data_IF_765672138651
#
_entry.id   IF_765672138651
#
_cell.length_a   1.000
_cell.length_b   1.000
_cell.length_c   1.000
_cell.angle_alpha   90.00
_cell.angle_beta   90.00
_cell.angle_gamma   90.00
#
_symmetry.space_group_name_H-M   'P 1'
#
loop_
_entity.id
_entity.type
_entity.pdbx_description
1 polymer ?
#
# COMPACT_ATOMS: atom_id res chain seq x y z
N UNK A 1 -61.14 62.32 28.49
CA UNK A 1 -61.04 61.80 27.22
C UNK A 1 -60.18 60.68 26.85
N UNK A 2 -60.67 59.51 26.51
CA UNK A 2 -59.89 58.38 25.60
C UNK A 2 -58.32 57.99 26.09
N UNK A 3 -57.67 57.26 25.39
CA UNK A 3 -58.54 55.35 26.17
C UNK A 3 -57.20 54.61 25.86
N UNK A 4 -57.14 53.39 26.68
CA UNK A 4 -55.98 52.39 27.01
C UNK A 4 -55.59 51.93 25.48
N UNK A 5 -54.62 50.94 25.09
CA UNK A 5 -54.43 50.06 24.51
C UNK A 5 -53.19 49.34 25.25
N UNK A 6 -53.16 48.44 25.54
CA UNK A 6 -52.06 47.58 26.26
C UNK A 6 -51.46 46.91 25.16
N UNK A 7 -50.51 46.67 24.83
CA UNK A 7 -49.73 45.98 23.52
C UNK A 7 -49.11 44.68 24.16
N UNK A 8 -49.46 43.88 24.57
CA UNK A 8 -48.77 42.49 24.83
C UNK A 8 -47.93 42.00 23.48
N UNK A 9 -46.52 42.15 23.92
CA UNK A 9 -45.31 41.49 23.08
C UNK A 9 -45.29 40.50 23.22
N UNK A 10 -45.74 39.25 22.32
CA UNK A 10 -45.46 38.04 22.16
C UNK A 10 -44.44 37.63 21.91
N UNK A 11 -43.82 36.77 22.64
CA UNK A 11 -42.17 36.28 21.90
C UNK A 11 -42.33 35.96 20.71
N UNK A 12 -41.43 36.25 19.88
CA UNK A 12 -41.33 36.03 18.48
C UNK A 12 -40.42 34.47 18.65
N UNK A 13 -41.42 33.22 18.21
CA UNK A 13 -40.72 31.93 18.30
C UNK A 13 -39.44 32.36 17.68
N UNK A 14 -38.65 31.57 18.50
CA UNK A 14 -36.79 31.58 18.46
C UNK A 14 -37.37 30.10 17.24
N UNK A 15 -36.84 30.77 15.92
CA UNK A 15 -36.66 29.97 15.13
C UNK A 15 -35.45 28.95 15.31
N UNK A 16 -35.38 27.89 16.29
CA UNK A 16 -34.03 27.11 16.16
C UNK A 16 -33.62 26.43 14.74
N UNK A 17 -32.95 26.92 14.08
CA UNK A 17 -32.23 26.96 12.98
C UNK A 17 -31.65 25.63 13.38
N UNK A 18 -32.22 24.54 13.48
CA UNK A 18 -31.68 22.57 13.66
C UNK A 18 -30.42 22.80 12.81
N UNK A 19 -29.25 23.12 12.53
CA UNK A 19 -28.12 23.14 12.08
C UNK A 19 -27.85 21.53 12.80
N UNK A 20 -28.04 20.81 11.52
CA UNK A 20 -28.15 18.86 11.93
C UNK A 20 -26.84 19.21 11.47
N UNK A 21 -25.45 18.54 12.67
CA UNK A 21 -24.28 17.98 11.87
C UNK A 21 -24.55 17.26 10.92
N UNK A 22 -23.16 17.57 9.82
CA UNK A 22 -22.84 16.92 8.57
C UNK A 22 -21.67 16.55 8.99
N UNK A 23 -21.62 15.04 9.95
CA UNK A 23 -20.38 14.60 10.11
C UNK A 23 -20.77 13.52 9.48
N UNK A 24 -20.12 12.61 8.75
CA UNK A 24 -19.72 10.89 8.30
C UNK A 24 -20.45 10.47 9.77
N UNK A 25 -20.71 9.71 10.16
CA UNK A 25 -21.22 8.41 10.48
C UNK A 25 -19.90 7.41 10.70
N UNK A 26 -19.00 6.79 11.65
CA UNK A 26 -17.95 6.11 11.48
C UNK A 26 -18.18 4.68 11.33
N UNK A 27 -17.86 3.94 10.09
CA UNK A 27 -18.37 3.18 10.01
C UNK A 27 -17.03 1.53 10.75
N UNK A 28 -17.99 1.05 11.72
CA UNK A 28 -17.73 -0.26 12.14
C UNK A 28 -16.58 -1.17 11.50
N UNK A 29 -16.98 -0.99 10.12
CA UNK A 29 -16.43 -1.90 9.03
C UNK A 29 -16.72 -0.90 7.62
N UNK A 30 -15.12 -0.93 6.88
CA UNK A 30 -15.57 -0.60 5.80
C UNK A 30 -14.63 -1.68 4.92
N UNK A 31 -15.72 -2.04 3.76
CA UNK A 31 -14.65 -3.05 2.32
C UNK A 31 -14.82 -2.03 1.36
N UNK A 32 -13.85 -2.16 0.39
CA UNK A 32 -13.76 -1.69 -0.55
C UNK A 32 -13.43 -2.53 -1.78
N UNK A 33 -14.82 -2.89 -2.88
CA UNK A 33 -14.55 -3.78 -4.02
C UNK A 33 -14.53 -2.50 -5.23
N UNK A 34 -13.10 -2.39 -5.32
CA UNK A 34 -12.92 -2.11 -6.67
C UNK A 34 -12.79 -2.66 -7.61
N UNK A 35 -14.25 -2.44 -9.30
CA UNK A 35 -14.73 -3.12 -9.91
C UNK A 35 -13.93 -2.55 -11.51
N UNK A 36 -13.39 -1.61 -11.67
CA UNK A 36 -12.39 -1.33 -12.65
C UNK A 36 -11.36 -0.44 -12.58
N UNK A 37 -10.32 -0.67 -13.62
CA UNK A 37 -9.12 0.17 -12.78
C UNK A 37 -8.16 0.87 -14.37
N UNK A 38 -8.41 1.94 -14.94
CA UNK A 38 -8.46 2.53 -15.91
C UNK A 38 -7.14 3.31 -15.68
N UNK A 39 -5.90 2.75 -16.48
CA UNK A 39 -6.22 2.17 -17.81
C UNK A 39 -5.10 1.02 -17.66
N UNK A 40 -4.24 0.60 -16.31
CA UNK A 40 -4.20 -0.79 -15.71
C UNK A 40 -4.82 -2.08 -16.78
N UNK A 41 -6.31 -1.92 -16.11
CA UNK A 41 -7.19 -3.14 -16.73
C UNK A 41 -6.79 -3.46 -18.23
N UNK A 42 -6.36 -2.59 -18.92
CA UNK A 42 -5.73 -2.47 -20.66
C UNK A 42 -5.07 -3.66 -21.09
N UNK A 43 -4.27 -3.38 -20.10
CA UNK A 43 -2.64 -3.92 -19.67
C UNK A 43 -2.43 -5.09 -19.35
N UNK A 44 -3.43 -5.54 -18.15
CA UNK A 44 -3.84 -6.97 -17.88
C UNK A 44 -4.75 -7.62 -18.59
N UNK A 45 -5.61 -6.50 -19.75
CA UNK A 45 -6.60 -7.54 -20.50
C UNK A 45 -5.17 -7.88 -21.60
N UNK A 46 -4.39 -7.46 -21.75
CA UNK A 46 -3.00 -7.54 -23.17
C UNK A 46 -2.28 -8.82 -22.68
N UNK A 47 -1.89 -9.21 -21.29
CA UNK A 47 -1.27 -10.66 -20.59
C UNK A 47 -2.74 -11.77 -20.24
N UNK A 48 -4.24 -11.40 -20.35
CA UNK A 48 -4.88 -12.47 -20.07
C UNK A 48 -5.94 -12.70 -21.03
N UNK A 49 -5.85 -11.86 -22.03
CA UNK A 49 -6.66 -12.47 -23.29
C UNK A 49 -8.19 -11.63 -23.26
N UNK A 50 -8.51 -11.51 -22.53
CA UNK A 50 -9.92 -10.69 -22.11
C UNK A 50 -10.54 -10.12 -20.95
N UNK A 51 -11.45 -9.12 -21.22
CA UNK A 51 -11.71 -7.68 -20.10
C UNK A 51 -11.84 -8.40 -18.92
N UNK A 52 -12.52 -9.56 -18.31
CA UNK A 52 -13.05 -10.46 -17.31
C UNK A 52 -11.95 -11.36 -17.04
N UNK A 53 -11.05 -11.45 -18.08
CA UNK A 53 -9.85 -12.37 -17.32
C UNK A 53 -9.45 -11.56 -16.57
N UNK A 54 -9.06 -10.42 -17.37
CA UNK A 54 -7.81 -9.16 -17.18
C UNK A 54 -7.84 -9.36 -15.36
N UNK A 55 -8.89 -9.22 -14.41
CA UNK A 55 -9.25 -9.80 -12.74
C UNK A 55 -8.27 -10.78 -12.68
N UNK A 56 -7.71 -11.79 -13.16
CA UNK A 56 -6.60 -12.62 -12.66
C UNK A 56 -5.08 -11.85 -12.33
N UNK A 57 -5.01 -10.59 -13.06
CA UNK A 57 -4.33 -10.09 -12.52
C UNK A 57 -4.13 -8.61 -12.39
N UNK A 58 -5.03 -8.44 -10.65
CA UNK A 58 -5.86 -7.20 -9.94
C UNK A 58 -4.46 -5.85 -10.22
N UNK A 59 -4.77 -5.09 -10.35
CA UNK A 59 -3.65 -3.67 -10.05
C UNK A 59 -3.32 -3.35 -8.57
N UNK A 60 -2.50 -2.89 -8.06
CA UNK A 60 -1.64 -2.33 -6.64
C UNK A 60 -2.91 -2.40 -5.85
N UNK A 61 -3.43 -1.18 -6.30
CA UNK A 61 -4.79 -0.87 -5.52
C UNK A 61 -5.79 -1.98 -5.57
N UNK A 62 -6.76 -2.69 -6.27
CA UNK A 62 -7.52 -3.84 -6.21
C UNK A 62 -7.08 -4.70 -5.20
N UNK A 63 -5.27 -5.19 -5.44
CA UNK A 63 -4.95 -6.09 -4.45
C UNK A 63 -4.84 -5.49 -2.98
N UNK A 64 -4.22 -4.36 -3.17
CA UNK A 64 -4.12 -3.38 -1.45
C UNK A 64 -5.89 -3.66 -0.81
N UNK A 65 -7.27 -3.39 -1.50
CA UNK A 65 -8.09 -3.43 -1.44
C UNK A 65 -8.81 -4.65 -0.44
N UNK A 66 -8.39 -5.56 -0.82
CA UNK A 66 -8.59 -7.05 -1.31
C UNK A 66 -7.84 -7.54 0.25
N UNK A 67 -6.86 -7.33 0.33
CA UNK A 67 -6.07 -7.49 1.31
C UNK A 67 -6.66 -6.55 2.63
N UNK A 68 -6.73 -5.36 2.65
CA UNK A 68 -7.04 -4.50 3.91
C UNK A 68 -8.72 -4.58 4.20
N UNK A 69 -9.56 -5.86 3.13
CA UNK A 69 -10.84 -5.79 3.48
C UNK A 69 -10.82 -7.42 4.06
N UNK A 70 -10.03 -8.43 3.71
CA UNK A 70 -9.50 -9.80 4.14
C UNK A 70 -9.51 -9.44 6.28
N UNK A 71 -7.93 -8.86 6.22
CA UNK A 71 -7.63 -8.36 7.58
C UNK A 71 -9.15 -7.54 8.55
N UNK A 72 -9.21 -6.56 8.10
CA UNK A 72 -10.65 -5.62 8.60
C UNK A 72 -11.72 -6.76 8.62
N UNK A 73 -12.30 -7.76 7.72
CA UNK A 73 -13.27 -8.29 8.06
C UNK A 73 -13.37 -9.54 9.35
N UNK A 74 -11.61 -10.48 9.22
CA UNK A 74 -11.58 -11.12 9.74
C UNK A 74 -11.03 -10.65 11.29
N UNK A 75 -10.57 -9.47 11.93
CA UNK A 75 -11.07 -8.41 12.96
C UNK A 75 -11.83 -8.61 13.53
N UNK A 76 -13.03 -8.17 13.10
CA UNK A 76 -13.99 -7.52 13.22
C UNK A 76 -15.18 -8.77 13.69
N UNK A 77 -14.87 -9.83 12.63
CA UNK A 77 -15.41 -11.54 13.07
C UNK A 77 -14.93 -11.92 14.42
N UNK A 78 -13.72 -11.98 14.57
CA UNK A 78 -13.19 -12.25 15.82
C UNK A 78 -13.04 -11.76 17.20
N UNK A 79 -13.08 -10.51 16.75
CA UNK A 79 -13.94 -9.54 18.49
C UNK A 79 -15.43 -9.65 18.73
N UNK A 80 -16.24 -9.94 17.49
CA UNK A 80 -17.57 -10.17 17.77
C UNK A 80 -17.96 -12.06 18.26
N UNK A 81 -16.69 -12.75 17.79
CA UNK A 81 -16.42 -14.35 18.34
C UNK A 81 -16.44 -14.03 20.13
N UNK A 82 -15.52 -13.38 20.50
CA UNK A 82 -15.19 -13.92 21.83
C UNK A 82 -15.76 -12.94 22.39
N UNK A 83 -16.80 -12.00 22.24
CA UNK A 83 -18.27 -11.31 22.84
C UNK A 83 -18.56 -11.71 23.87
N UNK A 84 -19.07 -12.83 24.34
CA UNK A 84 -19.86 -14.06 24.83
C UNK A 84 -19.03 -14.02 26.19
N UNK A 85 -17.65 -14.12 26.09
CA UNK A 85 -16.80 -14.57 26.96
C UNK A 85 -17.03 -13.67 28.48
N UNK A 86 -17.86 -13.92 29.08
CA UNK A 86 -17.94 -12.67 30.20
C UNK A 86 -16.66 -12.36 31.12
N UNK A 87 -16.29 -12.96 31.28
CA UNK A 87 -14.81 -12.77 32.02
C UNK A 87 -13.73 -11.74 30.93
N UNK A 88 -13.48 -10.37 31.41
CA UNK A 88 -12.68 -9.62 30.53
C UNK A 88 -11.00 -9.99 30.25
N UNK A 89 -10.64 -10.85 31.05
CA UNK A 89 -9.16 -10.95 30.68
C UNK A 89 -9.21 -12.28 29.95
N UNK A 90 -10.03 -13.37 30.75
CA UNK A 90 -10.08 -14.49 29.34
C UNK A 90 -10.59 -14.10 27.81
N UNK A 91 -11.54 -13.08 27.85
CA UNK A 91 -11.93 -12.11 26.56
C UNK A 91 -10.74 -11.89 25.85
N UNK A 92 -9.77 -11.19 26.59
CA UNK A 92 -8.88 -10.37 26.24
C UNK A 92 -7.87 -11.52 25.54
N UNK A 93 -7.31 -12.51 26.61
CA UNK A 93 -6.52 -13.29 26.16
C UNK A 93 -6.58 -13.96 24.91
N UNK A 94 -8.36 -14.73 24.85
CA UNK A 94 -8.92 -15.38 23.42
C UNK A 94 -8.99 -14.86 22.45
N UNK A 95 -8.96 -13.63 22.66
CA UNK A 95 -8.99 -12.38 21.19
C UNK A 95 -7.51 -12.20 21.02
N UNK A 96 -6.78 -11.65 21.91
CA UNK A 96 -4.99 -12.10 21.41
C UNK A 96 -4.45 -13.38 20.72
N UNK A 97 -4.95 -14.37 21.41
CA UNK A 97 -4.76 -16.23 20.59
C UNK A 97 -5.10 -16.27 19.27
N UNK A 98 -6.62 -15.75 18.75
CA UNK A 98 -7.12 -15.90 17.66
C UNK A 98 -6.82 -14.86 16.74
N UNK A 99 -6.05 -13.79 17.22
CA UNK A 99 -5.74 -12.74 16.29
C UNK A 99 -4.28 -13.40 15.73
N UNK A 100 -3.67 -13.73 16.60
CA UNK A 100 -2.08 -14.04 16.42
C UNK A 100 -2.02 -15.38 15.67
N UNK A 101 -2.83 -16.68 15.58
CA UNK A 101 -3.27 -17.88 15.01
C UNK A 101 -3.72 -16.95 13.41
N UNK A 102 -4.81 -16.30 13.53
CA UNK A 102 -5.48 -15.90 12.21
C UNK A 102 -4.63 -15.04 11.40
N UNK A 103 -3.67 -14.13 11.99
CA UNK A 103 -2.90 -13.05 11.26
C UNK A 103 -2.07 -14.52 10.62
N UNK A 104 -1.43 -15.23 11.02
CA UNK A 104 -0.41 -15.91 10.91
C UNK A 104 -0.89 -16.96 9.78
N UNK A 105 -2.17 -17.51 9.46
CA UNK A 105 -2.48 -18.25 8.82
C UNK A 105 -2.75 -17.18 7.58
N UNK A 106 -3.65 -16.13 8.00
CA UNK A 106 -3.78 -15.68 6.77
C UNK A 106 -2.19 -14.48 5.51
N UNK A 107 -1.57 -14.58 6.87
CA UNK A 107 -0.31 -14.25 5.51
C UNK A 107 0.20 -15.03 4.87
N UNK A 108 -0.22 -16.28 4.62
CA UNK A 108 0.24 -17.16 3.60
C UNK A 108 -1.42 -17.72 2.62
N UNK A 109 -2.42 -17.02 2.90
CA UNK A 109 -3.75 -16.96 2.29
C UNK A 109 -3.76 -15.92 0.92
N UNK A 110 -4.22 -16.47 -0.09
CA UNK A 110 -4.88 -16.14 -0.85
C UNK A 110 -5.43 -14.56 -0.88
N UNK A 111 -5.19 -13.53 -0.98
CA UNK A 111 -5.96 -12.15 -0.58
C UNK A 111 -4.88 -11.57 0.75
N UNK A 112 -4.00 -12.47 1.35
CA UNK A 112 -3.32 -12.46 2.33
C UNK A 112 -2.36 -11.34 2.27
N UNK A 113 -1.43 -10.65 2.82
CA UNK A 113 -0.14 -10.21 3.29
C UNK A 113 0.90 -10.67 2.25
N UNK A 114 1.45 -12.11 2.17
CA UNK A 114 2.22 -12.52 0.92
C UNK A 114 1.32 -12.12 0.01
N UNK A 115 0.00 -12.73 -0.67
CA UNK A 115 -0.86 -12.28 -1.63
C UNK A 115 -0.17 -11.24 -1.92
N UNK A 116 -0.73 -10.49 -1.21
CA UNK A 116 -0.59 -9.01 -1.65
C UNK A 116 1.33 -8.32 -1.98
N UNK A 117 2.00 -9.04 -1.57
CA UNK A 117 3.45 -8.65 -2.20
C UNK A 117 3.72 -9.32 -3.19
N UNK A 118 2.58 -10.62 -3.73
CA UNK A 118 3.43 -10.70 -5.14
C UNK A 118 2.61 -10.79 -6.25
N UNK A 119 1.28 -9.84 -5.69
CA UNK A 119 0.57 -9.39 -6.97
C UNK A 119 1.23 -7.72 -7.07
N UNK A 120 1.74 -7.31 -6.06
CA UNK A 120 2.19 -6.19 -6.26
C UNK A 120 3.66 -5.92 -7.60
N UNK A 121 4.46 -7.14 -7.70
CA UNK A 121 5.51 -8.00 -8.67
C UNK A 121 4.61 -8.05 -9.93
N UNK A 122 3.34 -8.74 -9.62
CA UNK A 122 2.57 -8.96 -10.54
C UNK A 122 2.33 -7.68 -11.52
N UNK A 123 1.67 -6.75 -10.72
CA UNK A 123 1.34 -5.32 -11.45
C UNK A 123 2.14 -4.73 -11.95
N UNK A 124 3.75 -4.75 -11.83
CA UNK A 124 4.66 -3.63 -12.47
C UNK A 124 5.14 -5.07 -13.65
N UNK A 125 4.97 -6.35 -13.52
CA UNK A 125 5.39 -7.15 -14.78
C UNK A 125 4.19 -6.58 -15.92
N UNK A 126 2.80 -6.90 -15.54
CA UNK A 126 1.25 -6.56 -16.39
C UNK A 126 1.63 -6.09 -16.74
N UNK A 127 2.13 -4.35 -16.19
CA UNK A 127 2.25 -3.00 -17.30
C UNK A 127 3.19 -3.15 -18.34
N UNK A 128 4.23 -3.83 -18.26
CA UNK A 128 5.18 -4.80 -19.34
C UNK A 128 4.66 -5.72 -20.34
N UNK A 129 3.79 -5.61 -20.08
CA UNK A 129 2.98 -6.55 -20.99
C UNK A 129 3.66 -8.20 -20.88
N UNK A 130 4.27 -8.64 -19.17
CA UNK A 130 4.76 -10.14 -18.99
C UNK A 130 3.52 -10.81 -18.34
N UNK A 131 3.36 -11.87 -18.87
CA UNK A 131 2.27 -12.71 -17.98
C UNK A 131 3.30 -13.38 -16.78
N UNK A 132 2.35 -13.48 -16.05
CA UNK A 132 3.08 -14.84 -14.47
C UNK A 132 2.17 -15.66 -13.59
N UNK A 133 2.57 -15.60 -12.75
CA UNK A 133 1.22 -16.31 -11.87
C UNK A 133 1.84 -16.09 -10.04
N UNK A 134 0.93 -15.62 -9.49
CA UNK A 134 1.36 -15.91 -7.92
C UNK A 134 1.20 -17.34 -7.10
N UNK A 135 2.16 -17.59 -6.78
CA UNK A 135 1.96 -19.07 -6.37
C UNK A 135 1.46 -18.67 -4.76
N UNK A 136 1.04 -18.06 -4.26
CA UNK A 136 0.50 -17.37 -3.24
C UNK A 136 -1.00 -18.03 -3.32
N UNK A 137 -1.60 -18.35 -4.44
CA UNK A 137 -3.01 -18.51 -4.68
C UNK A 137 -2.74 -20.15 -4.41
N UNK A 138 -1.89 -20.95 -4.01
CA UNK A 138 -1.79 -22.22 -3.65
C UNK A 138 -2.46 -22.44 -1.97
N UNK A 139 -1.92 -21.87 -1.86
CA UNK A 139 -1.88 -21.15 0.17
C UNK A 139 -0.89 -22.20 0.60
N UNK A 140 0.38 -21.64 0.00
CA UNK A 140 1.38 -22.14 0.93
C UNK A 140 1.75 -22.38 2.06
N UNK A 141 1.51 -22.96 2.63
CA UNK A 141 1.60 -21.96 4.49
C UNK A 141 2.73 -22.66 5.19
N UNK A 142 3.14 -21.82 5.57
CA UNK A 142 4.71 -22.43 6.08
C UNK A 142 6.20 -22.58 4.97
N UNK A 143 5.45 -22.13 3.92
CA UNK A 143 6.88 -22.31 2.52
C UNK A 143 7.91 -20.85 3.04
N UNK A 144 8.83 -20.93 3.00
CA UNK A 144 10.31 -20.36 3.29
C UNK A 144 10.39 -19.69 2.04
N UNK A 145 9.89 -19.57 0.91
CA UNK A 145 9.86 -18.60 -0.21
C UNK A 145 8.80 -19.28 -1.19
N UNK A 146 8.07 -18.11 -1.60
CA UNK A 146 7.28 -18.62 -2.54
C UNK A 146 7.13 -17.42 -3.95
N UNK A 147 6.86 -17.97 -5.35
CA UNK A 147 7.27 -17.34 -6.39
C UNK A 147 6.61 -16.84 -7.28
N UNK A 148 6.99 -15.42 -7.89
CA UNK A 148 5.76 -14.90 -9.05
C UNK A 148 6.61 -15.82 -10.35
N UNK A 149 5.99 -16.85 -10.91
CA UNK A 149 6.00 -18.32 -11.35
C UNK A 149 5.57 -17.73 -12.73
N UNK A 150 5.93 -18.65 -13.63
CA UNK A 150 5.49 -18.41 -15.25
C UNK A 150 5.86 -16.89 -16.02
N UNK A 151 7.15 -16.90 -15.56
CA UNK A 151 7.48 -15.22 -16.74
C UNK A 151 8.36 -16.33 -17.65
N UNK A 152 8.21 -15.53 -18.93
CA UNK A 152 9.21 -15.66 -19.81
C UNK A 152 10.61 -14.79 -19.70
N UNK A 153 11.91 -16.03 -20.26
CA UNK A 153 12.94 -14.67 -20.52
C UNK A 153 13.15 -13.81 -21.12
N UNK A 154 12.55 -14.27 -22.31
CA UNK A 154 12.23 -12.99 -23.54
C UNK A 154 11.49 -11.77 -23.25
N UNK A 155 10.67 -12.31 -21.86
CA UNK A 155 9.53 -10.94 -21.38
C UNK A 155 10.73 -10.36 -20.50
N UNK A 156 11.38 -10.98 -19.95
CA UNK A 156 12.66 -10.25 -19.11
C UNK A 156 13.51 -9.25 -19.10
N UNK A 157 13.89 -9.98 -20.46
CA UNK A 157 14.89 -9.30 -21.86
C UNK A 157 14.61 -8.23 -22.33
N UNK A 158 13.50 -8.11 -22.81
CA UNK A 158 12.80 -6.77 -23.08
C UNK A 158 12.16 -5.90 -21.99
N UNK A 159 11.56 -6.48 -21.06
CA UNK A 159 11.51 -5.45 -19.85
C UNK A 159 12.58 -4.78 -19.37
N UNK A 160 13.74 -5.27 -19.22
CA UNK A 160 14.90 -4.32 -18.77
C UNK A 160 15.26 -3.82 -20.08
N UNK A 161 15.06 -4.06 -21.25
CA UNK A 161 15.83 -2.58 -22.29
C UNK A 161 14.81 -1.72 -22.68
N UNK A 162 13.50 -2.13 -22.54
CA UNK A 162 12.63 -1.47 -23.16
C UNK A 162 12.11 -0.20 -21.43
N UNK A 163 12.33 -0.90 -20.56
CA UNK A 163 12.03 0.50 -19.16
C UNK A 163 12.54 -0.28 -17.93
N UNK A 164 13.74 0.25 -18.02
CA UNK A 164 14.80 -0.21 -16.94
C UNK A 164 14.38 0.42 -15.52
N UNK A 165 13.64 1.57 -15.28
CA UNK A 165 13.90 1.49 -13.80
C UNK A 165 12.16 1.51 -13.33
N UNK A 166 11.62 0.73 -14.10
CA UNK A 166 10.76 0.09 -13.75
C UNK A 166 10.76 -1.59 -13.48
N UNK A 167 12.15 -1.80 -14.28
CA UNK A 167 12.70 -3.50 -14.38
C UNK A 167 13.16 -3.31 -12.94
N UNK A 168 13.92 -2.18 -12.42
CA UNK A 168 14.60 -1.92 -11.14
C UNK A 168 13.67 -1.71 -9.94
N UNK A 169 12.27 -1.49 -10.12
CA UNK A 169 11.25 -1.38 -8.95
C UNK A 169 10.51 -2.39 -8.76
N UNK A 170 10.80 -3.38 -10.14
CA UNK A 170 9.71 -4.71 -10.26
C UNK A 170 10.23 -5.04 -8.49
N UNK A 171 11.72 -5.82 -8.09
CA UNK A 171 11.46 -6.47 -6.49
C UNK A 171 11.30 -5.98 -5.25
N UNK A 172 11.50 -4.75 -5.86
CA UNK A 172 10.63 -3.86 -4.37
C UNK A 172 9.03 -3.73 -4.14
N UNK A 173 8.55 -3.86 -5.48
CA UNK A 173 7.12 -3.63 -5.59
C UNK A 173 6.24 -4.34 -4.45
N UNK A 174 7.21 -5.69 -3.76
CA UNK A 174 5.97 -6.30 -2.84
C UNK A 174 5.68 -5.90 -1.52
N UNK A 175 7.19 -5.44 -1.12
CA UNK A 175 6.99 -5.16 0.26
C UNK A 175 6.68 -3.27 0.38
N UNK A 176 6.31 -2.89 -0.47
CA UNK A 176 5.43 -1.82 -1.49
C UNK A 176 4.30 -2.00 -1.08
N UNK A 177 3.60 -3.12 -1.20
CA UNK A 177 1.86 -3.41 -0.74
C UNK A 177 2.34 -3.80 0.22
N UNK A 178 2.92 -4.51 1.22
CA UNK A 178 3.08 -4.73 2.71
C UNK A 178 2.77 -3.28 3.81
N UNK A 179 3.73 -2.24 2.96
CA UNK A 179 3.61 -1.06 4.13
C UNK A 179 2.55 -0.56 3.93
N UNK A 180 1.65 -0.60 2.22
CA UNK A 180 0.67 0.22 2.05
C UNK A 180 -0.27 -0.30 2.83
N UNK A 181 -0.34 -1.64 3.24
CA UNK A 181 -1.58 -2.87 4.09
C UNK A 181 -1.80 -1.89 5.38
N UNK A 182 -0.27 -1.62 5.89
CA UNK A 182 -0.41 -1.59 7.51
C UNK A 182 -1.04 0.08 7.34
N UNK A 183 -0.35 1.01 6.07
CA UNK A 183 -0.87 2.07 7.29
C UNK A 183 -2.20 2.27 6.70
N UNK A 184 -2.54 1.44 5.63
CA UNK A 184 -3.95 1.41 5.46
C UNK A 184 -5.18 0.90 6.46
N UNK A 185 -4.38 -0.09 7.08
CA UNK A 185 -5.40 -0.53 8.19
C UNK A 185 -4.99 0.78 9.58
N UNK A 186 -3.76 1.41 9.62
CA UNK A 186 -3.87 2.18 10.70
C UNK A 186 -4.69 3.24 10.55
N UNK A 187 -4.62 3.73 9.18
CA UNK A 187 -5.90 4.82 8.79
C UNK A 187 -7.20 4.72 9.20
N UNK A 188 -7.63 3.27 8.87
CA UNK A 188 -9.10 3.27 9.42
C UNK A 188 -8.96 3.07 10.86
N UNK A 189 -7.81 2.79 11.62
CA UNK A 189 -8.21 2.63 12.70
C UNK A 189 -7.76 3.79 13.54
N UNK A 190 -7.60 5.16 13.15
CA UNK A 190 -7.24 6.45 13.56
C UNK A 190 -8.57 7.08 13.03
N UNK A 191 -8.81 7.75 11.65
CA UNK A 191 -9.82 7.86 10.99
C UNK A 191 -11.39 7.29 11.10
N UNK A 192 -11.71 6.22 11.62
CA UNK A 192 -12.64 5.57 11.60
C UNK A 192 -13.36 4.67 12.68
N UNK A 193 -11.64 5.37 14.03
CA UNK A 193 -12.32 4.54 15.46
C UNK A 193 -12.70 3.13 15.52
N UNK A 194 -12.16 2.57 14.60
CA UNK A 194 -12.22 1.29 14.26
C UNK A 194 -12.02 0.34 16.25
N UNK A 195 -10.67 0.71 16.12
CA UNK A 195 -10.05 0.05 17.26
C UNK A 195 -9.98 -1.28 17.04
N UNK A 196 -9.77 -1.72 16.01
CA UNK A 196 -9.41 -3.31 15.75
C UNK A 196 -7.88 -3.73 16.46
N UNK A 197 -7.93 -4.96 16.36
CA UNK A 197 -6.74 -5.61 17.01
C UNK A 197 -5.71 -5.85 15.96
N UNK A 198 -5.10 -4.94 15.11
CA UNK A 198 -4.72 -4.97 13.54
C UNK A 198 -3.26 -5.09 14.25
N UNK A 199 -2.79 -4.56 15.79
CA UNK A 199 -1.35 -4.39 15.78
C UNK A 199 -0.23 -5.62 15.55
N UNK A 200 -0.91 -7.02 15.49
CA UNK A 200 0.18 -8.03 15.29
C UNK A 200 0.18 -8.17 13.76
N UNK A 201 -1.33 -7.95 13.32
CA UNK A 201 -0.78 -7.88 11.60
C UNK A 201 0.13 -6.79 11.10
N UNK A 202 0.05 -5.71 11.81
CA UNK A 202 1.44 -4.36 11.53
C UNK A 202 3.40 -5.06 12.16
N UNK A 203 3.19 -5.83 12.75
CA UNK A 203 4.65 -6.23 13.40
C UNK A 203 4.65 -7.41 12.46
N UNK A 204 3.97 -8.12 11.92
CA UNK A 204 4.22 -9.74 11.32
C UNK A 204 4.40 -9.01 9.71
N UNK A 205 3.65 -8.37 9.35
CA UNK A 205 3.91 -7.46 7.63
C UNK A 205 5.78 -6.45 7.84
N UNK A 206 5.81 -5.93 8.93
CA UNK A 206 7.01 -4.73 8.56
C UNK A 206 8.00 -5.46 9.20
N UNK A 207 8.08 -6.46 10.04
CA UNK A 207 9.16 -7.03 10.85
C UNK A 207 9.70 -8.16 9.33
N UNK A 208 8.59 -8.53 8.85
CA UNK A 208 9.22 -9.85 7.71
C UNK A 208 9.90 -9.33 6.62
N UNK A 209 8.97 -7.88 6.36
CA UNK A 209 9.56 -6.85 4.74
C UNK A 209 11.03 -6.33 5.72
N UNK A 210 11.15 -6.09 7.37
CA UNK A 210 12.43 -5.46 7.39
C UNK A 210 13.66 -6.51 7.68
N UNK A 211 13.60 -7.46 7.87
CA UNK A 211 14.09 -8.63 7.95
C UNK A 211 14.54 -9.29 6.85
N UNK A 212 13.61 -9.61 5.54
CA UNK A 212 13.70 -9.65 4.04
C UNK A 212 15.02 -8.78 3.35
N UNK A 213 14.52 -7.65 3.66
CA UNK A 213 15.83 -7.03 3.45
C UNK A 213 16.63 -7.06 3.75
N UNK A 214 17.01 -7.50 4.90
CA UNK A 214 18.26 -7.39 5.64
C UNK A 214 18.97 -8.75 5.72
N UNK A 215 18.24 -10.10 5.61
CA UNK A 215 18.67 -11.47 4.63
C UNK A 215 19.06 -11.24 3.50
N UNK A 216 18.89 -10.35 2.49
CA UNK A 216 19.12 -9.99 1.54
C UNK A 216 20.35 -10.17 0.95
N UNK A 217 20.92 -9.28 2.35
CA UNK A 217 22.30 -8.41 2.25
C UNK A 217 23.39 -9.35 3.14
N UNK A 218 22.59 -10.73 3.56
CA UNK A 218 23.55 -11.57 4.27
C UNK A 218 24.24 -12.68 3.01
N UNK A 219 25.71 -12.73 3.08
CA UNK A 219 26.06 -13.60 2.19
C UNK A 219 25.80 -14.99 2.28
N UNK A 220 25.85 -15.80 3.38
CA UNK A 220 25.89 -16.90 4.33
C UNK A 220 24.47 -17.66 3.41
N UNK A 221 23.29 -16.09 3.60
CA UNK A 221 22.31 -17.11 3.43
C UNK A 221 21.71 -16.86 2.28
N UNK A 222 21.78 -15.87 1.53
CA UNK A 222 21.81 -15.99 0.03
C UNK A 222 22.71 -16.58 -0.89
N UNK A 223 23.71 -16.94 -0.24
CA UNK A 223 24.51 -17.51 -1.88
C UNK A 223 23.52 -19.00 -1.81
N UNK A 224 23.63 -19.10 -0.19
CA UNK A 224 22.96 -20.78 -0.26
C UNK A 224 21.45 -20.45 -0.59
N UNK A 225 20.51 -20.26 -0.42
CA UNK A 225 19.81 -19.82 -0.95
C UNK A 225 19.37 -19.95 -1.98
N UNK A 226 19.92 -19.58 -2.65
CA UNK A 226 20.07 -18.56 -4.26
C UNK A 226 20.39 -20.54 -5.20
N UNK A 227 21.32 -20.93 -4.51
CA UNK A 227 22.03 -22.28 -5.37
C UNK A 227 20.36 -23.36 -4.61
N UNK A 228 20.41 -23.18 -3.31
CA UNK A 228 18.58 -24.36 -3.11
C UNK A 228 17.85 -23.75 -4.10
N UNK A 229 17.55 -22.64 -4.86
CA UNK A 229 16.82 -22.11 -5.44
C UNK A 229 16.63 -22.55 -7.13
N UNK A 230 17.80 -22.51 -7.34
CA UNK A 230 18.48 -22.83 -8.74
C UNK A 230 18.13 -24.08 -9.00
N UNK A 231 18.65 -24.99 -7.88
CA UNK A 231 18.84 -26.81 -7.76
C UNK A 231 16.91 -27.01 -7.57
N UNK A 232 16.07 -26.13 -7.16
CA UNK A 232 14.59 -26.82 -7.45
C UNK A 232 13.63 -26.82 -8.26
N UNK A 233 14.16 -25.48 -8.89
CA UNK A 233 13.23 -24.77 -9.99
C UNK A 233 14.20 -24.79 -11.43
N UNK A 234 14.31 -26.36 -11.64
CA UNK A 234 14.89 -25.93 -12.80
C UNK A 234 14.14 -25.90 -14.64
N UNK A 235 12.56 -25.66 -13.87
CA UNK A 235 11.67 -25.80 -15.06
C UNK A 235 11.98 -23.98 -14.70
N UNK A 236 11.88 -22.99 -16.32
CA UNK A 236 11.32 -21.68 -16.62
C UNK A 236 10.11 -21.94 -16.01
N UNK A 237 9.19 -22.41 -16.21
CA UNK A 237 7.76 -22.04 -16.02
C UNK A 237 7.22 -22.22 -14.75
N UNK A 238 8.35 -22.77 -13.89
CA UNK A 238 8.22 -22.68 -11.85
C UNK A 238 9.17 -21.90 -11.38
N UNK A 239 9.91 -21.69 -12.12
CA UNK A 239 11.42 -20.59 -12.02
C UNK A 239 10.47 -19.49 -11.26
N UNK A 240 11.32 -18.40 -10.22
CA UNK A 240 11.04 -17.31 -9.65
C UNK A 240 11.11 -16.51 -10.97
N UNK A 241 10.77 -15.03 -10.44
CA UNK A 241 11.36 -13.78 -11.85
C UNK A 241 12.23 -13.23 -11.58
N UNK A 242 12.46 -13.57 -10.29
CA UNK A 242 14.19 -12.81 -9.58
C UNK A 242 15.17 -13.62 -8.66
N UNK A 243 14.24 -14.32 -8.12
CA UNK A 243 15.05 -15.36 -6.68
C UNK A 243 14.58 -14.52 -5.34
N UNK A 244 16.29 -13.48 -4.98
CA UNK A 244 15.60 -12.84 -3.38
C UNK A 244 15.60 -11.57 -4.24
N UNK A 245 14.59 -10.56 -4.04
CA UNK A 245 14.43 -9.76 -4.51
C UNK A 245 15.48 -8.29 -4.21
N UNK A 246 15.78 -8.14 -3.02
CA UNK A 246 16.57 -7.28 -2.71
C UNK A 246 18.00 -7.15 -3.35
N UNK A 247 18.77 -8.50 -3.47
CA UNK A 247 20.19 -8.37 -3.97
C UNK A 247 19.44 -8.18 -5.25
N UNK A 248 18.96 -8.59 -6.18
CA UNK A 248 18.60 -8.37 -7.39
C UNK A 248 18.28 -6.37 -7.93
N UNK A 249 17.47 -6.48 -6.94
CA UNK A 249 17.13 -4.54 -7.42
C UNK A 249 18.29 -3.87 -6.64
N UNK A 250 19.26 -4.26 -5.86
CA UNK A 250 20.74 -3.46 -5.58
C UNK A 250 21.40 -4.14 -7.17
N UNK A 251 21.35 -4.78 -7.63
CA UNK A 251 22.12 -5.51 -8.81
C UNK A 251 21.89 -4.57 -10.05
N UNK A 252 20.61 -4.72 -9.83
CA UNK A 252 20.31 -3.32 -11.04
C UNK A 252 20.17 -1.87 -11.53
N UNK A 253 20.20 -1.99 -9.77
CA UNK A 253 19.98 -0.06 -9.33
C UNK A 253 21.51 0.35 -9.68
N UNK A 254 22.14 0.11 -9.63
CA UNK A 254 23.42 -0.14 -10.28
C UNK A 254 23.67 -0.18 -11.44
N UNK A 255 23.17 -0.95 -12.03
CA UNK A 255 23.60 -1.76 -13.51
C UNK A 255 22.42 -1.06 -14.22
N UNK A 256 21.58 0.11 -14.09
CA UNK A 256 20.52 -0.06 -15.09
C UNK A 256 20.40 -0.42 -16.53
N UNK A 257 21.45 -0.31 -17.06
CA UNK A 257 22.03 -0.06 -18.97
C UNK A 257 22.57 -1.72 -19.15
N UNK A 258 23.00 -2.59 -18.10
CA UNK A 258 23.15 -3.92 -18.29
C UNK A 258 22.33 -4.26 -18.95
N UNK A 259 22.66 -5.46 -19.86
CA UNK A 259 21.60 -6.37 -21.01
C UNK A 259 20.93 -7.55 -19.80
N UNK A 260 20.19 -7.83 -19.40
CA UNK A 260 19.57 -8.38 -18.90
C UNK A 260 19.83 -10.08 -19.39
N UNK A 261 20.97 -10.50 -20.59
CA UNK A 261 21.05 -11.75 -20.51
C UNK A 261 22.62 -11.71 -20.21
N UNK A 262 23.07 -10.79 -20.08
CA UNK A 262 24.73 -10.82 -19.44
C UNK A 262 24.89 -11.55 -18.05
N UNK A 263 23.63 -11.80 -17.60
CA UNK A 263 23.07 -12.35 -16.15
C UNK A 263 24.10 -13.98 -16.08
N UNK A 264 24.13 -14.20 -17.70
CA UNK A 264 24.35 -15.65 -18.11
C UNK A 264 23.32 -16.70 -18.11
N UNK A 265 23.81 -18.10 -18.38
CA UNK A 265 22.92 -19.01 -18.46
C UNK A 265 22.81 -19.52 -17.03
N UNK A 266 21.30 -20.21 -16.82
CA UNK A 266 20.98 -20.91 -15.87
C UNK A 266 22.03 -22.23 -15.06
N UNK A 267 22.28 -22.36 -13.78
CA UNK A 267 23.52 -23.15 -13.75
C UNK A 267 22.86 -24.82 -14.28
N UNK A 268 21.93 -25.03 -14.74
CA UNK A 268 21.52 -26.40 -15.10
C UNK A 268 21.79 -26.50 -16.57
N UNK A 269 21.95 -25.20 -17.18
CA UNK A 269 22.04 -25.18 -18.80
C UNK A 269 20.95 -24.50 -19.71
N UNK A 270 19.38 -24.16 -18.73
CA UNK A 270 18.64 -23.94 -19.52
C UNK A 270 17.98 -22.54 -19.23
N UNK A 271 17.95 -21.47 -20.33
CA UNK A 271 17.33 -20.09 -20.31
C UNK A 271 18.21 -19.42 -19.30
N UNK A 272 18.05 -18.16 -19.12
CA UNK A 272 18.51 -17.11 -18.54
C UNK A 272 18.95 -17.14 -16.90
N UNK A 273 20.18 -17.30 -16.01
CA UNK A 273 21.13 -17.12 -14.38
C UNK A 273 19.82 -15.78 -14.41
N UNK A 274 18.70 -15.90 -14.17
CA UNK A 274 17.75 -14.96 -12.87
C UNK A 274 18.31 -14.48 -11.74
N UNK A 275 18.87 -15.26 -11.03
CA UNK A 275 19.09 -15.26 -9.34
C UNK A 275 20.29 -14.27 -9.37
N UNK A 276 20.17 -13.49 -8.50
CA UNK A 276 21.91 -12.91 -7.82
C UNK A 276 21.83 -13.56 -6.76
N UNK A 277 23.24 -13.45 -6.34
CA UNK A 277 24.06 -14.22 -5.14
C UNK A 277 25.03 -12.47 -4.64
N UNK A 278 24.81 -12.90 -3.59
CA UNK A 278 25.96 -11.64 -3.01
C UNK A 278 27.53 -11.54 -3.47
N UNK A 279 27.93 -12.83 -4.27
CA UNK A 279 29.35 -12.54 -4.67
C UNK A 279 29.11 -12.08 -6.40
N UNK A 280 27.86 -11.90 -6.75
CA UNK A 280 27.43 -10.87 -7.83
C UNK A 280 27.75 -9.98 -7.29
N UNK A 281 27.86 -8.71 -6.49
CA UNK A 281 27.68 -7.57 -6.07
C UNK A 281 29.22 -7.24 -6.01
N UNK A 282 29.08 -5.88 -5.87
CA UNK A 282 29.97 -5.28 -5.29
C UNK A 282 30.21 -5.01 -3.99
N UNK A 283 31.38 -4.45 -3.27
CA UNK A 283 31.60 -4.37 -2.33
C UNK A 283 30.69 -3.32 -1.66
N UNK A 284 30.12 -2.52 -2.16
CA UNK A 284 29.52 -0.84 -2.03
C UNK A 284 28.29 -1.20 -2.45
N UNK A 285 28.22 -2.17 -3.00
CA UNK A 285 26.48 -2.48 -3.66
C UNK A 285 25.95 -2.92 -2.31
N UNK A 286 26.68 -3.81 -2.24
CA UNK A 286 26.72 -5.19 -0.88
C UNK A 286 26.45 -3.98 0.37
N UNK A 287 27.29 -2.92 1.06
CA UNK A 287 27.27 -1.75 2.06
C UNK A 287 25.86 -1.06 1.60
N UNK A 288 25.68 -0.68 0.15
CA UNK A 288 24.35 0.34 -0.14
C UNK A 288 23.01 -0.77 0.57
N UNK A 289 22.82 -1.65 0.21
CA UNK A 289 22.29 -2.73 0.71
C UNK A 289 22.22 -3.06 1.97
N UNK A 290 22.91 -2.75 2.62
CA UNK A 290 23.02 -3.41 4.10
C UNK A 290 22.51 -1.79 4.72
N UNK A 291 22.84 -0.69 3.97
CA UNK A 291 22.31 0.57 4.78
C UNK A 291 21.19 0.94 4.73
N UNK A 292 20.39 0.10 3.25
CA UNK A 292 18.86 0.43 3.28
C UNK A 292 18.40 -0.03 3.84
N UNK A 293 18.64 -2.03 3.83
CA UNK A 293 18.52 -2.84 5.17
C UNK A 293 17.56 -2.40 6.44
N UNK A 294 19.28 -1.61 7.21
CA UNK A 294 19.06 -0.94 8.14
C UNK A 294 18.09 0.32 8.56
N UNK A 295 17.73 1.02 7.50
CA UNK A 295 16.81 2.24 7.37
C UNK A 295 15.26 1.72 7.80
N UNK A 296 15.10 0.83 7.17
CA UNK A 296 13.95 0.08 7.06
C UNK A 296 13.25 -0.18 8.60
N UNK A 297 14.00 0.25 9.32
CA UNK A 297 13.49 -0.02 10.97
C UNK A 297 12.98 1.27 11.26
N UNK A 298 12.94 2.33 10.45
CA UNK A 298 12.36 3.74 10.08
C UNK A 298 10.71 3.01 10.08
N UNK A 299 10.17 2.55 9.29
CA UNK A 299 9.26 1.82 9.34
C UNK A 299 8.02 1.05 10.17
N UNK A 300 9.25 1.14 11.70
CA UNK A 300 8.35 1.06 13.30
C UNK A 300 8.37 2.28 13.79
N UNK A 301 8.56 3.54 13.34
CA UNK A 301 8.53 4.42 14.16
C UNK A 301 6.78 4.80 14.15
N UNK A 302 6.22 4.19 14.95
CA UNK A 302 4.47 4.96 15.11
C UNK A 302 3.95 4.47 16.30
N UNK A 303 3.25 5.52 17.40
CA UNK A 303 2.93 5.03 17.92
C UNK A 303 1.67 3.90 17.99
N UNK A 304 1.25 4.13 16.78
CA UNK A 304 0.08 2.89 16.24
C UNK A 304 0.66 1.52 16.38
N UNK A 305 1.90 1.23 15.65
CA UNK A 305 2.49 -0.18 16.05
C UNK A 305 2.33 -0.47 17.71
N UNK A 306 2.23 0.15 18.76
CA UNK A 306 2.12 -0.06 20.10
C UNK A 306 0.66 0.04 20.97
N UNK A 307 -0.06 0.32 19.63
CA UNK A 307 -1.85 0.56 20.37
C UNK A 307 -2.01 1.63 20.35
N UNK A 308 -1.16 2.58 20.71
CA UNK A 308 -1.37 4.15 20.82
C UNK A 308 -2.28 4.57 19.56
N UNK A 309 -3.06 4.25 18.92
CA UNK A 309 -4.21 4.51 17.94
C UNK A 309 -5.14 5.87 17.77
N UNK A 310 -4.50 6.59 18.56
CA UNK A 310 -5.07 7.86 18.87
C UNK A 310 -4.26 8.87 19.99
N UNK A 311 -3.61 10.11 19.78
CA UNK A 311 -3.11 11.31 20.81
C UNK A 311 -4.26 12.27 20.51
N UNK A 312 -4.88 12.41 21.90
CA UNK A 312 -5.62 13.70 22.22
C UNK A 312 -4.80 14.72 22.18
N UNK A 313 -5.08 15.75 21.45
CA UNK A 313 -4.24 16.95 21.78
C UNK A 313 -4.89 18.09 22.37
N UNK A 314 -6.23 17.78 22.13
CA UNK A 314 -7.80 19.10 23.02
C UNK A 314 -8.69 17.80 22.71
N UNK A 315 -10.08 18.68 23.45
CA UNK A 315 -10.86 18.09 23.36
C UNK A 315 -12.11 17.44 21.82
N UNK A 316 -10.86 18.53 20.89
CA UNK A 316 -12.12 18.33 19.15
C UNK A 316 -10.48 17.70 18.24
N UNK A 317 -9.29 17.99 18.81
CA UNK A 317 -8.42 17.82 17.97
C UNK A 317 -7.58 16.38 18.62
N UNK A 318 -7.15 15.91 17.52
CA UNK A 318 -6.37 14.19 17.30
C UNK A 318 -5.66 13.89 16.44
N UNK A 319 -4.39 13.77 17.20
CA UNK A 319 -3.29 13.28 16.09
C UNK A 319 -2.74 11.93 16.51
N UNK A 320 -1.86 11.74 15.41
CA UNK A 320 -0.47 10.43 15.06
C UNK A 320 0.46 10.89 14.69
N UNK A 321 1.76 10.38 13.95
CA UNK A 321 2.41 10.18 13.65
C UNK A 321 3.03 8.66 12.76
N UNK A 322 3.32 8.95 12.13
CA UNK A 322 4.36 7.03 11.78
C UNK A 322 5.46 7.71 10.39
N UNK A 323 6.60 7.27 10.87
CA UNK A 323 7.78 7.08 9.59
C UNK A 323 7.59 6.08 8.43
N UNK A 324 7.69 6.03 7.40
CA UNK A 324 8.29 5.29 6.26
C UNK A 324 9.20 5.51 5.69
N UNK A 325 10.19 4.39 5.74
CA UNK A 325 11.25 3.70 4.68
C UNK A 325 10.70 2.96 2.95
N UNK A 326 10.96 3.73 1.85
CA UNK A 326 10.02 2.82 0.86
C UNK A 326 11.87 2.79 -0.02
N UNK A 327 11.78 1.70 -0.87
CA UNK A 327 13.27 1.30 -1.89
C UNK A 327 12.02 1.78 -3.28
N UNK A 328 13.05 2.03 -4.16
CA UNK A 328 12.55 2.98 -4.91
C UNK A 328 13.34 2.63 -6.90
N UNK A 329 13.19 2.80 -7.73
CA UNK A 329 13.73 2.53 -8.96
C UNK A 329 15.19 3.62 -8.64
N UNK A 330 15.01 4.72 -7.71
CA UNK A 330 16.37 5.37 -8.18
C UNK A 330 17.04 5.35 -6.52
N UNK A 331 16.51 4.28 -5.28
CA UNK A 331 17.13 4.64 -4.25
C UNK A 331 16.30 4.74 -3.40
N UNK A 332 15.62 5.63 -3.29
CA UNK A 332 14.98 4.91 -1.88
C UNK A 332 13.42 6.37 -1.53
N UNK A 333 12.56 6.35 -0.37
CA UNK A 333 11.64 7.53 -0.22
C UNK A 333 11.74 7.66 1.52
N UNK A 334 12.47 8.20 2.30
CA UNK A 334 12.02 8.33 3.71
C UNK A 334 11.08 9.69 4.09
N UNK A 335 9.83 9.25 4.19
CA UNK A 335 8.60 9.91 4.62
C UNK A 335 8.00 9.96 6.47
N UNK A 336 7.72 11.11 6.47
CA UNK A 336 7.23 11.63 7.80
C UNK A 336 5.67 11.88 7.72
N UNK A 337 4.66 10.37 8.41
CA UNK A 337 3.19 11.17 8.26
C UNK A 337 2.53 11.76 9.18
N UNK A 338 1.94 12.62 9.19
CA UNK A 338 0.98 13.44 10.85
C UNK A 338 -0.16 12.79 9.96
N UNK A 339 -0.86 12.44 10.98
CA UNK A 339 -2.33 11.85 10.74
C UNK A 339 -3.18 13.23 11.82
N UNK A 340 -4.15 13.59 11.22
CA UNK A 340 -5.47 15.22 12.06
C UNK A 340 -6.44 14.39 11.83
N UNK A 341 -7.19 14.63 13.07
CA UNK A 341 -8.66 14.83 13.44
C UNK A 341 -8.86 15.58 13.53
N UNK A 342 -9.71 17.06 13.15
CA UNK A 342 -10.45 17.60 14.05
C UNK A 342 -12.00 17.50 13.77
N UNK A 343 -12.82 17.34 15.25
CA UNK A 343 -14.18 16.82 15.04
C UNK A 343 -14.45 18.76 15.23
N UNK A 344 -14.96 18.95 14.43
CA UNK A 344 -16.15 20.37 14.50
C UNK A 344 -17.46 20.32 14.63
N UNK A 345 -18.03 21.49 15.38
CA UNK A 345 -19.49 21.25 15.44
C UNK A 345 -20.49 21.47 14.20
N UNK A 346 -19.75 21.60 13.21
CA UNK A 346 -20.52 21.56 11.82
C UNK A 346 -19.87 20.31 10.63
N UNK A 347 -18.52 20.23 10.64
CA UNK A 347 -17.79 19.37 9.83
C UNK A 347 -16.74 18.66 10.34
N UNK A 348 -16.42 17.35 10.36
CA UNK A 348 -14.98 16.50 10.59
C UNK A 348 -14.31 16.79 9.68
N UNK A 349 -12.67 17.18 10.01
CA UNK A 349 -11.84 17.18 9.51
C UNK A 349 -10.88 15.89 9.81
N UNK A 350 -10.72 15.14 8.62
CA UNK A 350 -9.77 14.25 8.79
C UNK A 350 -8.45 14.28 7.37
N UNK A 351 -7.28 14.61 7.83
CA UNK A 351 -5.77 14.85 7.48
C UNK A 351 -5.22 14.39 7.37
N UNK A 352 -4.22 13.68 6.02
CA UNK A 352 -2.79 13.23 6.16
C UNK A 352 -2.17 14.61 5.45
N UNK A 353 -0.91 14.69 6.30
CA UNK A 353 -0.08 15.43 5.82
C UNK A 353 1.21 14.75 5.73
N UNK A 354 2.23 14.73 4.73
CA UNK A 354 3.66 13.76 4.21
C UNK A 354 4.58 15.09 4.16
N UNK A 355 5.34 14.67 4.53
CA UNK A 355 6.80 14.86 4.02
C UNK A 355 7.96 14.06 3.53
N UNK A 356 7.99 14.47 2.33
CA UNK A 356 8.90 12.74 2.07
C UNK A 356 10.21 13.27 1.57
N UNK A 357 11.26 12.56 1.31
CA UNK A 357 12.77 12.91 0.94
C UNK A 357 13.29 11.80 0.58
N UNK A 358 12.89 11.86 -0.72
CA UNK A 358 13.65 11.07 -2.05
C UNK A 358 15.20 11.00 -1.82
N UNK A 359 15.59 10.45 -1.89
CA UNK A 359 16.88 9.99 -2.37
C UNK A 359 17.57 8.65 -3.11
N UNK A 360 18.46 9.60 -3.93
CA UNK A 360 19.13 8.70 -4.61
C UNK A 360 20.48 7.94 -4.26
N UNK A 361 21.33 7.76 -4.70
CA UNK A 361 22.76 7.43 -4.18
C UNK A 361 23.42 8.63 -3.24
N UNK A 362 23.39 10.12 -3.94
CA UNK A 362 23.73 10.95 -3.28
C UNK A 362 23.28 12.22 -3.04
N UNK A 363 21.87 11.91 -4.13
CA UNK A 363 21.00 13.63 -3.71
C UNK A 363 19.71 13.24 -3.39
N UNK A 364 18.94 14.62 -2.60
CA UNK A 364 18.13 14.61 -1.75
C UNK A 364 17.07 15.51 -2.48
N UNK A 365 16.12 14.75 -2.94
CA UNK A 365 14.59 15.87 -3.57
C UNK A 365 13.52 15.93 -2.61
N UNK A 366 12.80 17.27 -1.96
CA UNK A 366 11.86 16.75 -1.24
C UNK A 366 10.71 16.97 -1.91
N UNK A 367 9.70 16.12 -1.33
CA UNK A 367 8.25 16.49 -1.69
C UNK A 367 7.25 16.65 -0.44
N UNK A 368 5.84 16.85 -0.85
CA UNK A 368 4.99 17.72 -0.20
C UNK A 368 3.66 16.74 -0.23
N UNK A 369 3.10 15.78 0.54
CA UNK A 369 1.84 15.59 0.25
C UNK A 369 0.20 15.96 1.27
N UNK A 370 -0.37 16.41 1.06
CA UNK A 370 -1.65 16.52 1.85
C UNK A 370 -2.64 15.82 1.28
N UNK A 371 -3.49 15.24 2.05
CA UNK A 371 -5.06 14.17 2.01
C UNK A 371 -6.21 14.71 2.72
N UNK A 372 -6.92 14.82 1.95
CA UNK A 372 -8.20 14.96 2.95
C UNK A 372 -9.54 13.70 3.22
N UNK A 373 -9.88 13.40 4.11
CA UNK A 373 -10.24 11.74 4.09
C UNK A 373 -11.86 11.79 4.68
N UNK A 374 -12.51 11.67 3.30
CA UNK A 374 -14.49 11.50 3.56
C UNK A 374 -14.65 13.30 3.71
N UNK A 375 -14.12 13.79 3.45
CA UNK A 375 -14.54 15.54 3.62
C UNK A 375 -15.99 15.47 3.06
N UNK A 376 -16.82 15.77 4.24
CA UNK A 376 -18.55 16.14 3.53
C UNK A 376 -18.51 16.99 2.75
N UNK A 377 -18.70 16.65 1.17
CA UNK A 377 -19.69 18.00 0.18
C UNK A 377 -21.05 17.39 0.22
N UNK A 378 -21.63 18.50 -0.06
CA UNK A 378 -23.23 18.61 -0.41
C UNK A 378 -23.87 19.46 0.62
N UNK A 379 -25.67 19.10 1.52
CA UNK A 379 -26.21 19.59 2.03
C UNK A 379 -26.78 18.08 2.77
N UNK A 380 -27.75 18.43 4.05
CA UNK A 380 -28.30 17.76 4.81
C UNK A 380 -29.13 16.31 4.18
N UNK A 381 -29.58 16.58 3.40
CA UNK A 381 -30.02 15.70 2.30
C UNK A 381 -28.95 14.72 1.58
N UNK A 382 -28.69 14.92 0.71
CA UNK A 382 -27.75 14.40 -0.01
C UNK A 382 -25.99 14.82 0.73
N UNK A 383 -25.56 13.82 1.08
CA UNK A 383 -24.08 13.98 1.39
C UNK A 383 -23.10 12.87 0.83
N UNK A 384 -21.87 13.68 -0.45
CA UNK A 384 -21.17 12.92 -0.23
C UNK A 384 -19.84 13.23 0.25
N UNK A 385 -18.90 11.90 -0.09
CA UNK A 385 -17.52 12.17 0.57
C UNK A 385 -16.57 12.20 -0.18
N UNK A 386 -15.60 12.83 -0.49
CA UNK A 386 -14.55 13.36 -1.60
C UNK A 386 -13.03 13.25 -0.59
N UNK A 387 -12.44 12.96 -1.16
CA UNK A 387 -11.14 12.56 -0.38
C UNK A 387 -10.28 13.45 -1.47
N UNK A 388 -9.88 14.48 -1.54
CA UNK A 388 -9.03 15.12 -2.03
C UNK A 388 -6.98 14.98 -2.00
N UNK A 389 -6.38 14.50 -2.76
CA UNK A 389 -4.89 14.30 -2.63
C UNK A 389 -4.22 14.74 -3.45
N UNK A 390 -3.52 15.58 -3.04
CA UNK A 390 -1.95 16.59 -3.64
C UNK A 390 -0.57 16.49 -3.02
N UNK A 391 0.41 15.76 -4.16
CA UNK A 391 1.80 15.51 -3.76
C UNK A 391 2.40 16.52 -4.98
N UNK A 392 3.42 16.75 -4.67
CA UNK A 392 4.34 18.20 -5.19
C UNK A 392 5.59 18.57 -4.46
N UNK A 393 6.61 18.03 -5.54
CA UNK A 393 8.29 18.09 -5.22
C UNK A 393 8.94 17.48 -6.27
N UNK A 394 10.51 17.30 -5.84
CA UNK A 394 11.27 16.73 -6.68
C UNK A 394 11.61 15.15 -6.79
N UNK A 395 12.23 14.60 -8.05
CA UNK A 395 12.47 13.27 -8.02
C UNK A 395 14.16 13.51 -8.91
N UNK A 396 15.04 12.63 -8.92
CA UNK A 396 16.10 12.06 -9.43
C UNK A 396 15.16 12.14 -11.77
N UNK A 397 15.90 12.91 -11.84
CA UNK A 397 15.64 13.19 -13.59
C UNK A 397 15.53 11.43 -14.22
N UNK A 398 14.90 10.75 -14.90
CA UNK A 398 14.37 9.56 -15.70
C UNK A 398 14.59 8.50 -14.73
N UNK A 399 14.26 8.98 -13.17
CA UNK A 399 14.15 7.68 -11.86
C UNK A 399 15.67 7.21 -11.90
N UNK A 400 16.92 8.07 -12.34
CA UNK A 400 18.31 7.74 -12.28
C UNK A 400 18.97 7.95 -11.00
N UNK A 401 19.59 7.12 -10.62
CA UNK A 401 20.28 6.66 -9.02
C UNK A 401 21.71 7.44 -8.98
N UNK A 402 22.38 8.02 -9.59
CA UNK A 402 23.42 8.64 -9.45
C UNK A 402 23.26 9.97 -10.04
N UNK A 403 22.52 10.66 -10.49
CA UNK A 403 21.93 11.93 -11.34
C UNK A 403 21.85 12.95 -9.85
N UNK A 404 22.22 14.14 -9.97
CA UNK A 404 22.31 15.92 -9.58
C UNK A 404 21.08 16.03 -9.76
N UNK A 405 20.34 16.40 -11.13
CA UNK A 405 19.47 16.92 -11.58
C UNK A 405 17.90 16.36 -11.21
N UNK A 406 17.31 17.05 -10.99
CA UNK A 406 15.89 17.03 -10.79
C UNK A 406 14.47 17.09 -11.54
N UNK A 407 13.96 16.51 -11.54
CA UNK A 407 12.58 16.97 -12.19
C UNK A 407 11.36 17.00 -11.30
N UNK A 408 10.04 17.60 -11.30
CA UNK A 408 8.91 18.07 -11.20
C UNK A 408 8.32 16.56 -10.85
N UNK A 409 8.09 16.44 -9.47
CA UNK A 409 6.66 15.28 -8.96
C UNK A 409 5.35 16.05 -8.75
N UNK A 410 4.20 15.97 -9.69
CA UNK A 410 3.08 16.19 -9.28
C UNK A 410 2.06 15.37 -9.73
N UNK A 411 1.37 15.19 -8.17
CA UNK A 411 -0.16 14.31 -8.68
C UNK A 411 -0.92 15.02 -7.88
N UNK A 412 -2.31 15.57 -8.90
CA UNK A 412 -3.61 15.71 -8.43
C UNK A 412 -4.73 14.46 -8.18
N UNK A 413 -5.47 13.88 -7.27
CA UNK A 413 -6.68 13.15 -7.40
C UNK A 413 -7.70 13.57 -6.38
N UNK A 414 -8.42 12.15 -6.32
CA UNK A 414 -9.06 12.69 -4.90
C UNK A 414 -10.38 11.50 -5.43
N UNK A 415 -10.97 11.41 -4.05
CA UNK A 415 -11.99 9.87 -3.96
C UNK A 415 -13.66 10.61 -3.97
N UNK A 416 -14.56 10.42 -4.36
CA UNK A 416 -15.88 10.68 -4.10
C UNK A 416 -16.89 9.65 -4.01
N UNK A 417 -17.52 9.09 -3.14
CA UNK A 417 -17.98 7.99 -2.40
C UNK A 417 -19.35 9.13 -2.65
N UNK A 418 -20.27 8.15 -2.94
CA UNK A 418 -21.65 8.30 -3.35
C UNK A 418 -22.44 7.78 -2.28
N UNK A 419 -23.40 8.32 -1.34
CA UNK A 419 -24.07 7.84 -0.77
C UNK A 419 -25.35 6.99 -1.66
N UNK A 420 -25.75 6.30 -1.84
CA UNK A 420 -26.56 5.03 -2.45
C UNK A 420 -27.52 4.95 -1.71
N UNK A 421 -26.86 3.52 -0.32
CA UNK A 421 -27.90 3.29 0.30
C UNK A 421 -27.28 3.45 1.64
N UNK A 422 -27.67 2.85 3.05
CA UNK A 422 -27.22 3.34 4.11
C UNK A 422 -25.63 2.69 4.88
N UNK A 423 -25.37 1.41 3.70
CA UNK A 423 -24.06 0.45 3.74
C UNK A 423 -23.57 0.91 2.30
N UNK A 424 -24.36 1.12 1.49
CA UNK A 424 -23.55 1.08 -0.21
C UNK A 424 -23.37 2.45 -0.26
N UNK A 425 -21.86 2.99 -0.90
CA UNK A 425 -21.34 3.57 -1.64
C UNK A 425 -20.69 3.67 -2.83
N UNK A 426 -21.40 3.45 -3.81
CA UNK A 426 -20.38 3.50 -5.12
C UNK A 426 -19.27 4.72 -5.10
N UNK A 427 -18.49 4.37 -5.25
CA UNK A 427 -17.41 5.50 -5.13
C UNK A 427 -16.85 5.67 -7.16
N UNK A 428 -16.09 6.87 -7.18
CA UNK A 428 -14.63 6.82 -8.40
C UNK A 428 -13.63 7.39 -7.85
N UNK A 429 -12.62 7.01 -7.80
CA UNK A 429 -11.46 7.87 -7.46
C UNK A 429 -10.54 7.63 -9.03
N UNK A 430 -10.13 9.29 -9.04
CA UNK A 430 -9.22 9.63 -10.18
C UNK A 430 -7.67 10.16 -9.13
N UNK A 431 -6.67 9.92 -10.43
CA UNK A 431 -5.61 10.51 -9.59
C UNK A 431 -4.46 10.80 -11.32
N UNK A 432 -4.56 12.10 -11.53
CA UNK A 432 -3.28 12.62 -12.46
C UNK A 432 -1.88 12.40 -11.89
N UNK A 433 -0.66 12.21 -12.50
CA UNK A 433 0.49 12.58 -12.27
C UNK A 433 1.07 12.83 -13.22
N UNK A 434 2.71 13.84 -13.11
CA UNK A 434 3.76 13.50 -13.94
C UNK A 434 4.38 12.42 -13.73
N UNK A 435 6.00 12.51 -14.59
CA UNK A 435 6.41 11.44 -14.30
C UNK A 435 7.36 11.18 -13.01
N UNK A 436 7.57 10.27 -12.62
CA UNK A 436 8.00 9.71 -11.00
C UNK A 436 7.55 8.77 -10.28
N UNK A 437 8.08 8.22 -9.69
CA UNK A 437 7.21 6.86 -8.31
C UNK A 437 6.59 7.99 -7.60
N UNK A 438 5.33 7.64 -7.49
CA UNK A 438 4.35 7.17 -6.29
C UNK A 438 4.03 5.86 -5.67
N UNK A 439 4.11 5.68 -4.04
CA UNK A 439 3.35 4.67 -3.58
C UNK A 439 2.25 4.00 -4.45
N UNK A 440 1.78 3.09 -4.47
CA UNK A 440 0.63 2.04 -4.87
C UNK A 440 0.45 2.91 -6.34
N UNK A 441 1.19 3.26 -6.94
CA UNK A 441 1.17 3.75 -8.47
C UNK A 441 1.59 2.75 -9.16
N UNK A 442 0.91 1.92 -10.26
CA UNK A 442 1.62 1.08 -11.00
C UNK A 442 2.85 1.73 -12.11
N UNK A 443 2.58 3.28 -12.32
CA UNK A 443 3.18 3.94 -13.58
C UNK A 443 4.38 4.90 -12.80
N UNK A 444 5.41 4.46 -13.66
CA UNK A 444 6.52 5.62 -13.18
C UNK A 444 6.03 6.67 -14.39
N UNK A 445 5.85 6.48 -15.49
CA UNK A 445 5.45 7.68 -16.44
C UNK A 445 4.48 8.62 -16.13
N UNK A 446 4.11 9.59 -16.81
CA UNK A 446 2.82 10.39 -16.54
C UNK A 446 1.80 9.62 -16.51
N UNK A 447 1.09 9.75 -15.95
CA UNK A 447 -0.39 8.87 -15.96
C UNK A 447 -1.65 9.46 -15.28
N UNK A 448 -2.86 9.31 -16.05
CA UNK A 448 -4.43 9.65 -15.73
C UNK A 448 -4.65 7.95 -14.47
N UNK A 449 -4.97 7.78 -14.28
CA UNK A 449 -6.19 6.75 -13.90
C UNK A 449 -7.25 7.21 -13.12
N UNK A 450 -8.10 5.97 -13.44
CA UNK A 450 -9.44 6.04 -13.05
C UNK A 450 -10.04 4.53 -12.51
N UNK A 451 -10.47 4.47 -11.38
CA UNK A 451 -10.99 3.65 -10.59
C UNK A 451 -12.94 3.29 -10.00
N UNK A 452 -13.55 3.16 -10.52
CA UNK A 452 -15.02 2.56 -9.98
C UNK A 452 -14.97 1.21 -8.83
N UNK A 453 -15.40 1.30 -7.86
CA UNK A 453 -15.83 0.50 -7.22
C UNK A 453 -17.52 1.24 -6.51
N UNK A 454 -17.46 0.03 -5.44
CA UNK A 454 -18.27 0.04 -4.02
C UNK A 454 -17.13 -0.12 -2.67
N UNK A 455 -17.67 1.05 -2.30
CA UNK A 455 -17.68 1.06 -0.58
C UNK A 455 -18.54 0.30 0.19
N UNK A 456 -18.37 -0.71 1.04
CA UNK A 456 -19.52 -0.91 2.05
C UNK A 456 -19.48 -0.52 3.16
N UNK A 457 -20.38 0.46 3.89
CA UNK A 457 -19.46 0.85 5.26
C UNK A 457 -20.61 0.07 6.36
N UNK A 458 -19.97 -0.68 7.11
CA UNK A 458 -21.28 -1.03 8.30
C UNK A 458 -20.87 -0.40 9.55
N UNK A 459 -21.87 0.39 10.07
CA UNK A 459 -21.87 1.10 11.12
C UNK A 459 -22.79 0.79 12.58
#
# INVERSE_FOLDING_TARGET
MLLFLSLEVYPQADSVVIIKRISPRTPALKLDVPLLDYPYQLDARRTTGSFFKAYANPSMQQSLALATNLYASAHVGLQKAVEPIGNKSLRTIALVVAVFATDYILSYAPGGDGWLHEEYHRAVLTRHHTNSSNDMNKFPLGAETVSVSRVRDEDLVRFKAESPADFIRLPVAGIEGQYLLVERLQRHNFFYKQNRPHEFQYWLSVLNSILYVKTSSDPKQVDRLTDELNANEPDIRTRDFTGLDFTAWVYDLFRPTESYTDRGIHPLGNGINRYRKTTDLTADELAYLKKQGNLQWLNVLSPMMVGVRRINISSSLSGNIAMQHWLTSFGNDTALKIFLRKEGPFKDINAVFTVHNYTNFSHYFPAVEVELIDFPIGSTNRTWLFSPRVLLGLQPVDQQFTTSNSEFLGLLGGRLDVRLHKTIFPYLDFAAKSAGWVGGNEFLGPNFSCRLGLSCRFF
#
